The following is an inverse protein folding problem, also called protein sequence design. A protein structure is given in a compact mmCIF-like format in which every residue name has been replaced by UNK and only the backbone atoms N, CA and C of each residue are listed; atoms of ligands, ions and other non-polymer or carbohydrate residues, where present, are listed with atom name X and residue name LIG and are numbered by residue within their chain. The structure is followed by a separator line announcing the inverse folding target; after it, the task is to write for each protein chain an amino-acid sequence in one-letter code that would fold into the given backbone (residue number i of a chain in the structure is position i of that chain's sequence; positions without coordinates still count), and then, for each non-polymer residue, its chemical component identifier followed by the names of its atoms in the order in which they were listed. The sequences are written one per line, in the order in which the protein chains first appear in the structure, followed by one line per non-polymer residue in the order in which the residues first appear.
data_IF_277126820581
#
_entry.id   IF_277126820581
#
_cell.length_a   1.000
_cell.length_b   1.000
_cell.length_c   1.000
_cell.angle_alpha   90.00
_cell.angle_beta   90.00
_cell.angle_gamma   90.00
#
_symmetry.space_group_name_H-M   'P 1'
#
loop_
_entity.id
_entity.type
_entity.pdbx_description
1 polymer ?
#
# COMPACT_ATOMS: atom_id res chain seq x y z
N UNK A 1 -19.27 37.22 -46.92
CA UNK A 1 -18.55 35.97 -46.71
C UNK A 1 -16.57 36.17 -45.83
N UNK A 2 -16.48 37.52 -45.76
CA UNK A 2 -15.02 37.91 -45.15
C UNK A 2 -15.46 38.05 -44.04
N UNK A 3 -16.41 38.90 -43.22
CA UNK A 3 -16.78 39.22 -41.77
C UNK A 3 -16.98 37.91 -41.07
N UNK A 4 -17.53 36.35 -41.79
CA UNK A 4 -17.99 35.54 -41.52
C UNK A 4 -16.64 34.78 -41.12
N UNK A 5 -15.70 34.76 -41.58
CA UNK A 5 -14.52 33.61 -41.82
C UNK A 5 -13.41 34.66 -40.57
N UNK A 6 -13.47 35.86 -40.60
CA UNK A 6 -12.74 35.93 -39.31
C UNK A 6 -13.52 36.23 -38.02
N UNK A 7 -14.87 36.18 -37.52
CA UNK A 7 -15.56 35.60 -36.56
C UNK A 7 -15.04 33.96 -36.29
N UNK A 8 -15.28 33.08 -37.47
CA UNK A 8 -14.59 31.80 -36.91
C UNK A 8 -13.49 31.60 -36.55
N UNK A 9 -12.40 32.59 -37.19
CA UNK A 9 -10.87 32.50 -36.75
C UNK A 9 -10.92 33.14 -35.59
N UNK A 10 -11.28 33.79 -35.10
CA UNK A 10 -11.44 34.22 -33.77
C UNK A 10 -12.09 33.89 -32.31
N UNK A 11 -13.41 32.42 -33.09
CA UNK A 11 -13.60 32.04 -32.40
C UNK A 11 -13.09 30.50 -32.28
N UNK A 12 -11.91 29.90 -33.14
CA UNK A 12 -10.87 29.20 -33.10
C UNK A 12 -10.15 29.54 -32.19
N UNK A 13 -9.68 30.71 -32.13
CA UNK A 13 -8.32 31.34 -31.45
C UNK A 13 -8.62 31.19 -30.11
N UNK A 14 -9.93 31.83 -29.88
CA UNK A 14 -9.95 31.59 -28.13
C UNK A 14 -10.62 30.47 -27.54
N UNK A 15 -11.20 29.11 -28.44
CA UNK A 15 -11.21 28.25 -27.84
C UNK A 15 -9.80 27.42 -27.77
N UNK A 16 -8.68 28.06 -28.41
CA UNK A 16 -7.68 26.98 -28.45
C UNK A 16 -7.05 27.75 -27.29
N UNK A 17 -7.42 29.04 -26.56
CA UNK A 17 -6.89 29.64 -25.57
C UNK A 17 -7.27 29.29 -24.61
N UNK A 18 -8.52 29.12 -24.28
CA UNK A 18 -9.27 28.54 -22.89
C UNK A 18 -9.45 26.81 -23.29
N UNK A 19 -8.85 26.21 -23.85
CA UNK A 19 -9.39 24.99 -23.72
C UNK A 19 -8.29 24.04 -23.07
N UNK A 20 -7.12 24.78 -23.15
CA UNK A 20 -5.99 23.96 -21.58
C UNK A 20 -6.67 24.72 -20.73
N UNK A 21 -7.39 25.41 -20.65
CA UNK A 21 -7.57 26.07 -18.99
C UNK A 21 -9.02 25.51 -18.72
N UNK A 22 -9.71 25.03 -19.25
CA UNK A 22 -10.75 24.10 -19.39
C UNK A 22 -10.94 22.51 -18.77
N UNK A 23 -9.37 22.59 -19.52
CA UNK A 23 -8.69 21.15 -19.29
C UNK A 23 -8.39 20.82 -18.13
N UNK A 24 -7.73 21.60 -17.41
CA UNK A 24 -7.25 21.92 -16.23
C UNK A 24 -7.80 22.22 -15.48
N UNK A 25 -8.97 22.72 -14.90
CA UNK A 25 -10.04 23.01 -14.44
C UNK A 25 -11.10 21.26 -14.40
N UNK A 26 -10.66 20.69 -15.37
CA UNK A 26 -11.58 19.41 -15.35
C UNK A 26 -10.95 18.56 -14.67
N UNK A 27 -9.46 18.76 -14.63
CA UNK A 27 -8.84 17.89 -14.09
C UNK A 27 -8.51 18.41 -12.18
N UNK A 28 -8.76 19.29 -12.19
CA UNK A 28 -9.53 20.31 -10.53
C UNK A 28 -10.43 19.61 -10.36
N UNK A 29 -11.89 19.51 -11.22
CA UNK A 29 -12.77 18.63 -10.73
C UNK A 29 -12.96 17.23 -10.58
N UNK A 30 -12.04 16.66 -11.70
CA UNK A 30 -11.67 15.49 -11.22
C UNK A 30 -11.18 14.46 -9.66
N UNK A 31 -10.45 15.69 -9.06
CA UNK A 31 -10.39 15.85 -7.35
C UNK A 31 -11.59 15.15 -7.01
N UNK A 32 -13.05 15.39 -7.55
CA UNK A 32 -13.91 14.56 -6.75
C UNK A 32 -14.67 13.13 -6.99
N UNK A 33 -13.38 12.54 -8.06
CA UNK A 33 -13.64 11.24 -8.54
C UNK A 33 -13.10 10.39 -7.38
N UNK A 34 -13.79 8.80 -6.70
CA UNK A 34 -13.63 7.95 -5.53
C UNK A 34 -11.80 8.07 -5.56
N UNK A 35 -11.49 7.86 -6.58
CA UNK A 35 -9.90 7.07 -6.75
C UNK A 35 -9.30 8.28 -6.56
N UNK A 36 -9.82 9.22 -6.86
CA UNK A 36 -8.75 10.93 -6.89
C UNK A 36 -8.90 11.19 -5.22
N UNK A 37 -10.05 10.96 -4.55
CA UNK A 37 -10.10 11.21 -2.97
C UNK A 37 -9.36 10.48 -2.21
N UNK A 38 -9.52 9.20 -2.51
CA UNK A 38 -8.88 7.95 -1.52
C UNK A 38 -7.28 7.84 -1.80
N UNK A 39 -6.67 8.48 -3.17
CA UNK A 39 -5.25 8.91 -2.63
C UNK A 39 -4.98 10.44 -1.58
N UNK A 40 -5.89 11.14 -1.85
CA UNK A 40 -5.45 12.68 -1.21
C UNK A 40 -5.64 12.12 0.40
N UNK A 41 -7.45 11.07 0.40
CA UNK A 41 -7.40 11.34 1.86
C UNK A 41 -6.26 10.34 2.87
N UNK A 42 -5.62 9.08 1.26
CA UNK A 42 -4.43 8.14 2.34
C UNK A 42 -3.42 8.98 1.86
N UNK A 43 -3.05 9.32 1.69
CA UNK A 43 -1.88 10.66 1.59
C UNK A 43 -2.28 11.28 2.96
N UNK A 44 -2.90 12.09 2.77
CA UNK A 44 -3.16 13.14 4.52
C UNK A 44 -2.98 12.25 5.07
N UNK A 45 -3.78 10.76 5.81
CA UNK A 45 -3.97 9.61 6.84
C UNK A 45 -2.52 9.32 7.13
N UNK A 46 -1.91 9.08 6.08
CA UNK A 46 -0.08 8.63 6.08
C UNK A 46 0.48 9.87 6.95
N UNK A 47 0.49 10.71 6.58
CA UNK A 47 1.47 11.99 6.53
C UNK A 47 0.86 12.84 7.97
N UNK A 48 -0.22 12.52 8.60
CA UNK A 48 -0.27 12.82 10.33
C UNK A 48 -0.35 11.70 10.73
N UNK A 49 -0.70 10.40 10.64
CA UNK A 49 -0.44 9.46 11.25
C UNK A 49 1.62 9.71 11.38
N UNK A 50 2.51 9.66 10.35
CA UNK A 50 3.89 9.99 10.48
C UNK A 50 4.28 11.18 11.04
N UNK A 51 3.91 11.94 11.68
CA UNK A 51 4.05 12.90 12.12
C UNK A 51 3.53 13.02 13.43
N UNK A 52 2.56 11.99 14.15
CA UNK A 52 2.47 11.60 15.47
C UNK A 52 3.55 10.57 15.67
N UNK A 53 3.93 9.69 15.21
CA UNK A 53 4.95 9.04 15.42
C UNK A 53 5.87 9.30 15.50
N UNK A 54 6.55 10.85 14.84
CA UNK A 54 7.95 11.17 15.10
C UNK A 54 8.04 12.17 16.71
N UNK A 55 6.47 13.04 16.59
CA UNK A 55 6.42 13.30 17.45
C UNK A 55 6.57 12.96 19.02
N UNK A 56 6.06 11.96 19.11
CA UNK A 56 5.73 11.25 20.32
C UNK A 56 6.35 10.26 20.63
N UNK A 57 7.82 10.19 19.76
CA UNK A 57 9.03 9.28 19.84
C UNK A 57 9.14 9.42 21.69
N UNK A 58 9.95 10.54 22.24
CA UNK A 58 10.49 10.67 23.53
C UNK A 58 8.90 10.35 24.19
N UNK A 59 8.03 10.56 24.02
CA UNK A 59 6.45 9.69 25.00
C UNK A 59 6.89 8.61 25.49
N UNK A 60 7.29 7.62 24.61
CA UNK A 60 7.07 5.80 24.76
C UNK A 60 8.67 5.71 25.44
N UNK A 61 8.85 4.71 26.33
CA UNK A 61 10.21 3.83 27.54
C UNK A 61 10.88 3.78 25.81
N UNK A 62 12.48 3.93 26.29
CA UNK A 62 13.28 3.64 25.21
C UNK A 62 13.36 2.50 24.21
N UNK A 63 12.90 1.33 25.09
CA UNK A 63 12.83 -0.29 24.55
C UNK A 63 12.11 0.16 22.93
N UNK A 64 10.97 0.99 23.44
CA UNK A 64 9.88 0.97 22.16
C UNK A 64 10.39 2.40 20.92
N UNK A 65 10.62 3.28 21.25
CA UNK A 65 11.52 4.24 20.52
C UNK A 65 11.74 3.79 19.00
N UNK A 66 12.39 2.49 19.13
CA UNK A 66 12.59 2.65 17.07
C UNK A 66 11.80 1.26 16.87
N UNK A 67 10.66 1.02 17.52
CA UNK A 67 9.23 0.51 16.79
C UNK A 67 8.38 1.82 16.16
N UNK A 68 8.48 2.47 17.39
CA UNK A 68 7.07 4.03 16.90
C UNK A 68 8.20 4.42 15.99
N UNK A 69 9.79 4.70 15.49
CA UNK A 69 10.35 5.58 14.46
C UNK A 69 9.97 4.60 13.31
N UNK A 70 10.36 3.42 13.06
CA UNK A 70 9.89 2.23 12.43
C UNK A 70 8.30 2.46 11.24
N UNK A 71 7.48 2.26 13.05
CA UNK A 71 5.91 2.99 11.85
C UNK A 71 5.90 4.25 11.50
N UNK A 72 6.93 5.24 12.09
CA UNK A 72 7.25 6.67 11.44
C UNK A 72 7.56 6.84 10.33
N UNK A 73 8.29 5.71 10.01
CA UNK A 73 9.05 5.69 8.46
C UNK A 73 7.79 4.96 7.59
N UNK A 74 7.26 3.91 8.40
CA UNK A 74 6.40 2.91 7.07
C UNK A 74 5.42 4.01 6.60
N UNK A 75 4.65 4.90 7.75
CA UNK A 75 3.90 5.70 7.26
C UNK A 75 3.98 7.22 6.50
N UNK A 76 5.59 7.72 6.54
CA UNK A 76 6.12 8.75 5.86
C UNK A 76 6.56 7.95 4.08
N UNK A 77 6.44 7.09 4.43
CA UNK A 77 7.47 6.45 2.73
C UNK A 77 6.15 6.25 1.88
N UNK A 78 4.99 6.02 2.63
CA UNK A 78 3.94 5.57 1.88
C UNK A 78 3.15 6.93 1.61
N UNK A 79 3.17 8.02 2.32
CA UNK A 79 2.66 9.30 2.64
C UNK A 79 3.17 9.62 1.30
N UNK A 80 4.29 9.97 1.17
CA UNK A 80 5.09 10.15 0.21
C UNK A 80 4.90 9.65 -1.63
N UNK A 81 4.43 8.17 -1.39
CA UNK A 81 4.26 7.59 -2.45
C UNK A 81 2.95 7.80 -3.32
N UNK A 82 1.91 8.27 -2.48
CA UNK A 82 0.46 8.20 -2.10
C UNK A 82 0.35 9.46 -3.47
N UNK A 83 0.89 10.44 -2.80
CA UNK A 83 1.49 12.01 -3.14
C UNK A 83 1.74 11.72 -4.59
N UNK A 84 2.26 10.59 -5.17
CA UNK A 84 3.12 10.60 -6.52
C UNK A 84 2.21 9.89 -7.44
N UNK A 85 1.42 8.72 -6.74
CA UNK A 85 0.49 7.46 -7.46
C UNK A 85 -0.57 8.45 -7.64
N UNK A 86 -1.08 9.46 -6.79
CA UNK A 86 -2.43 10.40 -7.26
C UNK A 86 -2.00 11.64 -8.49
N UNK A 87 -0.90 11.74 -9.02
CA UNK A 87 -0.39 12.61 -9.81
C UNK A 87 -0.21 11.77 -11.02
N UNK A 88 0.18 10.13 -11.39
CA UNK A 88 0.25 9.58 -12.16
C UNK A 88 -1.22 9.16 -12.55
N UNK A 89 -2.16 8.95 -11.55
CA UNK A 89 -3.17 8.44 -11.77
C UNK A 89 -3.98 9.39 -12.71
N UNK A 90 -3.91 10.86 -12.04
CA UNK A 90 -4.61 12.27 -12.42
C UNK A 90 -4.27 12.04 -13.95
N UNK A 91 -3.13 11.90 -14.17
CA UNK A 91 -2.23 11.85 -15.77
C UNK A 91 -2.77 11.15 -16.50
N UNK A 92 -4.06 9.65 -16.20
CA UNK A 92 -4.09 8.62 -16.95
C UNK A 92 -2.91 7.55 -17.10
N UNK A 93 -2.21 7.26 -16.07
CA UNK A 93 -1.02 6.61 -16.05
C UNK A 93 -1.17 5.71 -15.14
N UNK A 94 -2.37 5.07 -14.97
CA UNK A 94 -2.83 3.85 -14.05
C UNK A 94 -1.45 2.97 -13.81
N UNK A 95 -0.71 2.51 -15.17
CA UNK A 95 0.37 1.30 -14.99
C UNK A 95 1.37 2.27 -14.38
N UNK A 96 1.46 3.16 -14.17
CA UNK A 96 2.46 3.88 -13.34
C UNK A 96 2.19 3.73 -11.60
N UNK A 97 0.88 3.75 -11.28
CA UNK A 97 0.76 3.48 -10.17
C UNK A 97 0.83 2.17 -9.38
N UNK A 98 0.72 1.14 -10.49
CA UNK A 98 0.90 -0.05 -9.99
C UNK A 98 2.97 -0.62 -9.30
N UNK A 99 3.37 0.77 -10.57
CA UNK A 99 5.02 0.38 -10.16
C UNK A 99 5.65 1.23 -8.81
N UNK A 100 4.84 2.20 -9.10
CA UNK A 100 5.20 3.20 -7.62
C UNK A 100 4.54 2.83 -6.28
N UNK A 101 3.53 1.53 -6.55
CA UNK A 101 2.54 0.71 -5.64
C UNK A 101 3.55 -0.40 -4.73
N UNK A 102 4.13 -0.89 -5.73
CA UNK A 102 5.34 -2.04 -5.69
C UNK A 102 6.79 -1.46 -4.88
N UNK A 103 6.97 -0.45 -5.23
CA UNK A 103 8.18 0.89 -4.72
C UNK A 103 8.13 0.88 -3.38
N UNK A 104 6.81 1.49 -2.69
CA UNK A 104 6.05 1.66 -1.98
C UNK A 104 6.01 0.36 -0.63
N UNK A 105 5.65 -1.04 -1.21
CA UNK A 105 5.27 -2.47 -0.48
C UNK A 105 6.80 -2.67 -0.50
N UNK A 106 7.52 -2.45 -1.19
CA UNK A 106 9.07 -3.33 -0.93
C UNK A 106 10.02 -2.66 -0.02
N UNK A 107 9.56 -1.28 0.27
CA UNK A 107 10.29 -0.56 1.23
C UNK A 107 9.52 -0.44 2.37
N UNK A 108 8.25 -0.71 2.64
CA UNK A 108 7.28 -0.54 3.95
C UNK A 108 6.93 -2.12 4.37
N UNK A 109 6.85 -2.84 3.78
CA UNK A 109 6.81 -3.98 3.94
C UNK A 109 7.60 -4.83 5.13
N UNK A 110 9.17 -5.03 4.28
CA UNK A 110 10.25 -5.07 5.51
C UNK A 110 10.33 -4.51 6.89
N UNK A 111 10.12 -3.37 6.47
CA UNK A 111 9.84 -2.61 7.93
C UNK A 111 8.94 -3.05 8.93
N UNK A 112 7.95 -3.84 8.31
CA UNK A 112 6.42 -4.28 8.91
C UNK A 112 7.07 -5.43 9.12
N UNK A 113 7.52 -6.05 8.96
CA UNK A 113 8.55 -7.18 9.50
C UNK A 113 9.41 -6.93 10.46
N UNK A 114 10.30 -6.47 10.36
CA UNK A 114 11.20 -5.40 11.54
C UNK A 114 10.93 -5.11 12.58
N UNK A 115 9.42 -4.89 12.85
CA UNK A 115 8.60 -4.39 13.42
C UNK A 115 7.96 -5.66 14.89
N UNK A 116 7.75 -6.69 14.14
CA UNK A 116 7.92 -7.83 14.42
C UNK A 116 9.19 -8.33 15.22
N UNK A 117 10.00 -8.18 15.05
CA UNK A 117 10.88 -8.60 15.63
C UNK A 117 11.24 -7.52 16.98
N UNK A 118 11.01 -6.12 16.74
CA UNK A 118 10.67 -5.04 17.74
C UNK A 118 10.29 -5.53 18.74
N UNK A 119 8.92 -6.08 18.87
CA UNK A 119 8.18 -5.97 19.76
C UNK A 119 8.33 -7.46 20.75
N UNK A 120 9.10 -8.44 19.95
CA UNK A 120 9.34 -9.96 20.38
C UNK A 120 11.01 -9.81 20.67
N UNK A 121 11.68 -8.80 20.62
CA UNK A 121 12.97 -8.59 20.98
C UNK A 121 12.94 -8.39 22.39
N UNK A 122 12.18 -8.45 23.18
CA UNK A 122 12.32 -8.48 24.72
C UNK A 122 11.76 -9.74 25.41
N UNK A 123 11.20 -11.03 23.79
CA UNK A 123 11.08 -12.42 24.31
C UNK A 123 12.16 -13.15 23.88
N UNK A 124 13.24 -12.51 23.14
CA UNK A 124 14.56 -12.94 23.01
C UNK A 124 14.36 -13.35 21.60
N UNK A 125 13.72 -12.50 20.58
CA UNK A 125 13.44 -12.93 19.28
C UNK A 125 15.00 -12.41 18.70
N UNK A 126 15.46 -13.44 17.79
CA UNK A 126 16.72 -13.15 17.27
C UNK A 126 16.54 -12.15 15.48
N UNK A 127 17.95 -12.26 15.08
CA UNK A 127 17.73 -11.45 13.73
C UNK A 127 17.69 -12.31 12.71
N UNK A 128 17.57 -13.83 13.33
CA UNK A 128 17.16 -14.37 11.97
C UNK A 128 15.97 -14.61 11.82
N UNK A 129 15.20 -14.45 12.78
CA UNK A 129 13.52 -14.44 12.86
C UNK A 129 13.29 -13.14 11.76
N UNK A 130 14.13 -12.31 12.46
CA UNK A 130 13.59 -10.75 11.39
C UNK A 130 14.33 -10.72 9.98
N UNK A 131 15.45 -11.39 9.45
CA UNK A 131 15.73 -11.74 8.11
C UNK A 131 15.26 -12.56 7.34
N UNK A 132 14.58 -13.73 8.05
CA UNK A 132 13.41 -14.60 7.74
C UNK A 132 11.94 -13.78 7.17
N UNK A 133 11.59 -13.51 7.80
CA UNK A 133 10.31 -12.66 7.60
C UNK A 133 10.68 -11.06 6.24
N UNK A 134 11.56 -10.73 6.52
CA UNK A 134 12.24 -9.86 5.87
C UNK A 134 12.45 -10.41 4.04
N UNK A 135 12.97 -12.03 4.11
CA UNK A 135 13.08 -12.13 2.52
C UNK A 135 12.45 -13.00 2.17
N UNK A 136 10.97 -13.55 2.48
CA UNK A 136 9.78 -14.02 2.63
C UNK A 136 8.83 -12.96 2.42
N UNK A 137 8.85 -11.64 2.61
CA UNK A 137 8.06 -10.54 2.22
C UNK A 137 8.70 -10.15 1.19
N UNK A 138 10.06 -9.75 0.81
CA UNK A 138 10.64 -9.70 -0.50
C UNK A 138 10.58 -10.26 -1.69
N UNK A 139 11.01 -12.06 -1.58
CA UNK A 139 10.07 -12.84 -2.47
C UNK A 139 8.54 -12.63 -2.62
N UNK A 140 7.44 -12.52 -1.95
CA UNK A 140 6.28 -12.36 -1.69
C UNK A 140 6.11 -11.36 -2.78
N UNK A 141 7.04 -10.40 -2.57
CA UNK A 141 6.65 -8.61 -3.60
C UNK A 141 6.94 -9.02 -4.76
N UNK A 142 8.57 -9.49 -4.88
CA UNK A 142 8.80 -9.52 -6.22
C UNK A 142 8.21 -10.15 -7.39
N UNK A 143 7.73 -11.51 -6.38
CA UNK A 143 6.86 -12.36 -7.78
C UNK A 143 5.22 -11.57 -7.98
N UNK A 144 4.80 -11.13 -6.68
CA UNK A 144 3.67 -10.33 -7.08
C UNK A 144 4.10 -9.59 -8.49
N UNK A 145 4.54 -8.77 -8.12
CA UNK A 145 4.73 -7.75 -9.18
C UNK A 145 5.48 -7.74 -10.81
N UNK A 146 6.31 -8.77 -10.89
CA UNK A 146 6.58 -9.97 -11.85
C UNK A 146 5.42 -10.36 -12.57
N UNK A 147 4.37 -10.97 -11.78
CA UNK A 147 3.08 -11.60 -12.02
C UNK A 147 2.05 -10.29 -12.54
N UNK A 148 2.38 -9.16 -12.31
CA UNK A 148 1.11 -7.82 -12.78
C UNK A 148 1.65 -7.39 -13.85
N UNK A 149 3.00 -7.69 -14.33
CA UNK A 149 3.90 -7.16 -15.63
C UNK A 149 4.20 -8.09 -16.30
N UNK A 150 3.99 -9.75 -15.78
CA UNK A 150 3.96 -10.64 -17.37
C UNK A 150 2.68 -10.87 -17.09
N UNK A 151 1.26 -11.18 -17.40
CA UNK A 151 0.15 -11.41 -17.93
C UNK A 151 0.18 -13.10 -18.36
N UNK A 152 0.55 -13.62 -18.85
CA UNK A 152 0.92 -14.69 -19.81
C UNK A 152 1.52 -15.82 -17.97
N UNK A 153 2.39 -15.62 -17.33
CA UNK A 153 2.56 -16.56 -16.23
C UNK A 153 2.03 -15.60 -14.67
N UNK A 154 1.04 -15.07 -14.46
CA UNK A 154 0.30 -14.22 -13.37
C UNK A 154 0.14 -15.43 -12.58
N UNK A 155 -0.41 -16.57 -12.96
CA UNK A 155 -0.80 -17.78 -12.10
C UNK A 155 0.32 -18.28 -11.04
N UNK A 156 1.45 -18.95 -12.18
CA UNK A 156 2.92 -19.12 -11.50
C UNK A 156 3.09 -18.12 -10.44
N UNK A 157 3.70 -17.20 -10.70
CA UNK A 157 4.38 -15.81 -10.24
C UNK A 157 3.40 -15.57 -8.54
N UNK A 158 2.20 -15.21 -8.77
CA UNK A 158 0.80 -15.26 -7.80
C UNK A 158 0.78 -16.27 -6.99
N UNK A 159 1.22 -17.79 -7.65
CA UNK A 159 1.11 -19.07 -6.36
C UNK A 159 2.53 -18.71 -5.58
N UNK A 160 3.34 -18.47 -6.09
CA UNK A 160 4.97 -18.41 -5.41
C UNK A 160 4.80 -17.25 -4.23
N UNK A 161 4.68 -15.94 -4.72
CA UNK A 161 4.11 -15.16 -3.62
C UNK A 161 2.96 -15.07 -3.08
N UNK A 162 1.99 -16.25 -3.01
CA UNK A 162 1.06 -16.32 -1.94
C UNK A 162 1.59 -17.72 -1.49
N UNK A 163 2.60 -18.50 -1.54
CA UNK A 163 3.22 -19.80 -0.70
C UNK A 163 4.31 -18.64 0.54
N UNK A 164 4.78 -17.72 -0.55
CA UNK A 164 5.90 -16.58 0.71
C UNK A 164 4.95 -16.41 1.81
N UNK A 165 3.74 -15.40 1.32
CA UNK A 165 2.46 -14.54 1.70
C UNK A 165 2.09 -16.03 3.55
N UNK A 166 1.93 -16.81 2.81
CA UNK A 166 0.78 -18.21 3.77
C UNK A 166 2.47 -18.27 4.91
N UNK A 167 3.37 -18.69 4.43
CA UNK A 167 4.72 -18.87 5.38
C UNK A 167 4.79 -18.03 6.51
N UNK A 168 4.77 -16.63 5.76
CA UNK A 168 5.03 -15.59 6.63
C UNK A 168 3.75 -15.94 8.01
N UNK A 169 2.40 -16.05 7.07
CA UNK A 169 1.48 -16.11 8.03
C UNK A 169 1.60 -17.20 9.29
N UNK A 170 2.02 -18.63 8.80
CA UNK A 170 2.03 -19.72 9.52
C UNK A 170 3.63 -19.35 10.74
N UNK A 171 4.52 -18.72 10.05
CA UNK A 171 5.67 -18.36 10.89
C UNK A 171 4.78 -17.29 12.40
N UNK A 172 4.35 -16.16 11.75
CA UNK A 172 3.70 -15.03 13.09
C UNK A 172 2.30 -15.82 14.10
N UNK A 173 1.90 -16.80 13.34
CA UNK A 173 0.03 -16.99 13.83
C UNK A 173 0.80 -18.86 14.59
N UNK A 174 1.78 -19.63 14.09
CA UNK A 174 1.56 -20.90 14.61
C UNK A 174 3.01 -21.43 15.07
N UNK A 175 4.03 -20.56 14.49
CA UNK A 175 5.26 -20.61 14.04
C UNK A 175 6.14 -20.37 15.33
N UNK A 176 7.57 -20.18 15.11
CA UNK A 176 8.34 -19.56 16.54
C UNK A 176 8.26 -17.87 17.04
N UNK A 177 7.55 -17.07 15.86
CA UNK A 177 7.36 -15.56 16.48
C UNK A 177 6.19 -15.75 17.64
N UNK A 178 5.37 -16.48 17.52
CA UNK A 178 3.68 -17.10 18.01
C UNK A 178 4.73 -17.71 20.01
N UNK A 179 5.39 -18.41 19.71
CA UNK A 179 6.07 -19.07 20.69
C UNK A 179 7.06 -18.17 21.61
N UNK A 180 7.48 -17.53 20.89
CA UNK A 180 7.87 -15.98 21.73
C UNK A 180 6.84 -15.07 22.25
N UNK A 181 5.78 -14.77 21.42
CA UNK A 181 4.97 -13.66 22.05
C UNK A 181 3.90 -14.88 23.20
N UNK A 182 4.02 -15.58 23.38
CA UNK A 182 3.32 -16.62 24.33
C UNK A 182 4.15 -16.38 25.29
N UNK A 183 5.31 -17.12 25.14
CA UNK A 183 6.52 -16.80 26.91
C UNK A 183 6.06 -15.33 27.24
N UNK A 184 5.85 -14.25 26.26
CA UNK A 184 6.59 -12.76 26.91
C UNK A 184 5.30 -12.28 27.40
N UNK A 185 4.15 -12.86 27.24
CA UNK A 185 2.34 -12.80 27.79
C UNK A 185 2.28 -11.60 27.75
N UNK A 186 1.21 -10.62 28.24
CA UNK A 186 0.85 -9.50 28.87
C UNK A 186 0.88 -8.60 27.44
N UNK A 187 0.83 -7.22 27.47
CA UNK A 187 1.14 -6.35 26.15
C UNK A 187 1.73 -6.88 24.92
N UNK A 188 2.65 -7.62 25.15
CA UNK A 188 3.91 -7.77 23.97
C UNK A 188 2.66 -8.83 23.13
N UNK A 189 1.93 -10.01 23.98
CA UNK A 189 1.66 -11.21 23.72
C UNK A 189 0.11 -10.35 22.74
N UNK A 190 -0.27 -9.33 23.20
CA UNK A 190 -1.67 -8.41 22.77
C UNK A 190 -1.52 -8.00 21.60
N UNK A 191 -0.09 -6.88 21.63
CA UNK A 191 0.51 -6.31 20.18
C UNK A 191 1.16 -7.41 19.10
N UNK A 192 1.39 -8.36 19.39
CA UNK A 192 1.80 -9.26 18.52
C UNK A 192 0.26 -9.97 17.97
N UNK A 193 -0.39 -10.08 18.90
CA UNK A 193 -2.02 -10.67 18.22
C UNK A 193 -2.52 -9.54 17.35
N UNK A 194 -2.38 -8.25 17.61
CA UNK A 194 -3.10 -7.25 16.58
C UNK A 194 -2.16 -6.97 15.53
N UNK A 195 -0.93 -7.10 15.06
CA UNK A 195 -0.18 -7.05 14.22
C UNK A 195 0.14 -8.66 13.72
N UNK A 196 -0.53 -9.59 13.60
CA UNK A 196 -1.00 -11.15 13.44
C UNK A 196 -2.44 -10.70 12.42
N UNK A 197 -3.50 -10.00 13.18
CA UNK A 197 -4.69 -9.74 12.54
C UNK A 197 -4.41 -8.87 10.58
N UNK A 198 -3.87 -7.55 11.31
CA UNK A 198 -3.05 -6.93 10.04
C UNK A 198 -2.61 -7.42 8.99
N UNK A 199 -1.51 -8.75 9.24
CA UNK A 199 -1.22 -9.48 8.31
C UNK A 199 -1.94 -10.56 7.66
N UNK A 200 -2.89 -11.14 8.32
CA UNK A 200 -3.78 -12.21 7.79
C UNK A 200 -5.05 -11.38 7.26
N UNK A 201 -5.68 -10.52 8.08
CA UNK A 201 -7.13 -9.46 7.24
C UNK A 201 -6.89 -8.79 6.64
N UNK A 202 -5.97 -7.70 6.72
CA UNK A 202 -5.37 -6.58 6.11
C UNK A 202 -4.98 -6.74 5.14
N UNK A 203 -4.28 -7.80 5.22
CA UNK A 203 -3.29 -8.38 3.71
C UNK A 203 -3.74 -9.23 2.81
N UNK A 204 -5.16 -9.95 3.52
CA UNK A 204 -5.85 -11.07 2.15
C UNK A 204 -6.23 -10.07 1.03
N UNK A 205 -6.63 -8.13 1.02
CA UNK A 205 -7.49 -8.02 0.29
C UNK A 205 -6.01 -7.73 -0.94
N UNK A 206 -4.75 -7.60 -0.66
CA UNK A 206 -4.27 -7.92 -1.86
C UNK A 206 -3.73 -9.23 -2.83
N UNK A 207 -3.52 -10.27 -2.39
CA UNK A 207 -3.72 -11.02 -3.68
C UNK A 207 -5.34 -11.47 -3.88
N UNK A 208 -6.47 -11.07 -3.51
CA UNK A 208 -7.63 -11.14 -3.96
C UNK A 208 -7.64 -9.86 -5.24
N UNK A 209 -7.38 -8.39 -4.90
CA UNK A 209 -6.79 -7.83 -5.89
C UNK A 209 -6.21 -8.04 -6.89
N UNK A 210 -4.93 -8.73 -6.55
CA UNK A 210 -4.17 -10.05 -7.35
C UNK A 210 -4.84 -10.43 -8.80
N UNK A 211 -5.46 -11.20 -7.86
CA UNK A 211 -6.30 -12.29 -8.94
C UNK A 211 -7.18 -11.97 -9.38
N UNK A 212 -7.91 -10.84 -8.99
CA UNK A 212 -9.26 -10.19 -10.35
C UNK A 212 -8.53 -8.86 -10.87
N UNK A 213 -7.09 -8.18 -11.16
CA UNK A 213 -6.33 -7.84 -11.53
C UNK A 213 -5.64 -8.17 -12.40
N UNK A 214 -5.20 -10.29 -12.48
CA UNK A 214 -4.63 -10.36 -13.67
C UNK A 214 -5.61 -12.33 -14.13
N UNK A 215 -5.30 -12.54 -15.27
CA UNK A 215 -5.94 -13.21 -15.95
C UNK A 215 -5.33 -15.04 -15.11
N UNK A 216 -6.19 -15.73 -15.44
CA UNK A 216 -6.20 -16.77 -15.15
C UNK A 216 -6.75 -17.67 -13.42
N UNK A 217 -7.50 -16.84 -12.80
CA UNK A 217 -7.51 -17.06 -11.29
C UNK A 217 -9.69 -17.04 -11.64
N UNK A 218 -10.14 -16.23 -11.74
CA UNK A 218 -11.38 -15.99 -11.84
C UNK A 218 -12.21 -15.82 -12.91
N UNK A 219 -11.70 -16.13 -14.62
CA UNK A 219 -12.39 -16.27 -15.31
C UNK A 219 -13.71 -16.53 -15.60
N UNK A 220 -14.13 -17.35 -14.96
CA UNK A 220 -15.88 -17.40 -14.46
C UNK A 220 -16.79 -17.10 -13.63
N UNK A 221 -16.05 -16.18 -12.52
CA UNK A 221 -16.86 -15.12 -12.06
C UNK A 221 -17.18 -13.98 -12.91
N UNK A 222 -18.73 -13.13 -12.36
CA UNK A 222 -18.61 -11.91 -13.28
C UNK A 222 -17.88 -10.56 -12.20
N UNK A 223 -16.89 -10.30 -12.22
CA UNK A 223 -16.24 -9.32 -11.51
C UNK A 223 -16.47 -8.25 -11.95
N UNK A 224 -17.47 -8.21 -12.90
CA UNK A 224 -17.90 -6.16 -13.54
C UNK A 224 -18.61 -5.90 -12.70
N UNK A 225 -17.87 -4.85 -11.86
CA UNK A 225 -18.48 -3.76 -11.20
C UNK A 225 -18.23 -4.38 -9.89
N UNK A 226 -17.53 -4.96 -9.04
CA UNK A 226 -17.26 -4.94 -7.86
C UNK A 226 -15.99 -3.61 -7.67
N UNK A 227 -16.55 -2.49 -7.26
CA UNK A 227 -15.50 -1.41 -6.92
C UNK A 227 -13.62 -1.60 -7.35
N UNK A 228 -13.40 -0.45 -7.73
CA UNK A 228 -12.32 0.08 -8.27
C UNK A 228 -11.09 -0.69 -7.05
N UNK A 229 -10.42 -1.68 -7.48
CA UNK A 229 -9.36 -2.16 -6.37
C UNK A 229 -8.77 -1.45 -6.08
N UNK A 230 -8.07 -0.35 -7.12
CA UNK A 230 -7.11 0.37 -7.08
C UNK A 230 -7.65 1.90 -5.26
N UNK A 231 -8.82 1.66 -5.19
CA UNK A 231 -9.67 2.38 -4.17
C UNK A 231 -9.36 1.73 -2.71
N UNK A 232 -9.92 0.34 -2.83
CA UNK A 232 -9.40 -0.58 -1.66
C UNK A 232 -8.23 -0.83 -1.38
N UNK A 233 -7.39 -0.79 -2.55
CA UNK A 233 -5.78 -0.64 -1.75
C UNK A 233 -5.32 0.28 -1.19
N UNK A 234 -6.03 1.63 -1.64
CA UNK A 234 -5.57 2.79 -0.80
C UNK A 234 -6.17 3.30 0.84
N UNK A 235 -7.21 2.42 0.40
CA UNK A 235 -8.11 2.71 2.28
C UNK A 235 -7.49 1.18 3.03
N UNK A 236 -7.10 0.28 1.84
CA UNK A 236 -6.15 -1.00 2.89
C UNK A 236 -4.86 -0.47 3.49
N UNK A 237 -4.07 0.09 2.42
CA UNK A 237 -3.05 0.71 3.13
C UNK A 237 -2.61 1.46 3.90
N UNK A 238 -3.79 2.72 4.10
CA UNK A 238 -4.10 3.56 4.89
C UNK A 238 -4.09 3.14 6.06
N UNK A 239 -5.51 1.92 6.61
CA UNK A 239 -5.18 1.31 7.65
C UNK A 239 -4.55 0.83 8.39
N UNK A 240 -3.85 -0.43 7.08
CA UNK A 240 -2.74 -1.44 7.35
C UNK A 240 -1.35 -0.72 8.12
N UNK A 241 -1.09 0.14 7.45
CA UNK A 241 0.37 0.91 8.07
C UNK A 241 -0.52 2.17 9.39
N UNK A 242 -0.97 2.53 9.01
CA UNK A 242 -1.70 3.41 10.49
C UNK A 242 -1.79 2.30 11.72
N UNK A 243 -2.37 2.01 11.34
CA UNK A 243 -3.03 0.57 12.61
C UNK A 243 -1.97 -0.35 12.38
N UNK A 244 -0.76 -1.02 12.08
CA UNK A 244 0.23 -1.68 12.75
C UNK A 244 1.35 -0.88 13.47
N UNK A 245 1.08 0.21 13.61
CA UNK A 245 1.96 0.90 13.92
C UNK A 245 1.56 2.08 15.54
N UNK A 246 0.16 1.93 15.66
CA UNK A 246 -0.76 2.11 16.69
C UNK A 246 -0.74 0.77 17.89
#
# INVERSE_FOLDING_TARGET
YICLNKTNKNLEKMTNLFLPLVQDMQKVADVSSALNFSFFIGCMAMMAASAFFFLSLNQFDKKWRTSVLVSGLITFIAAVHYYYMRDAAMGGELTNVTAFRYVDWILTVPLMCVEFYLILKVAGATQKLMWQLIGLSTVMLVFGYLGEVNTDSAVMYGTISGIAYFVIAYMIWLGPAKKLAVAAGGDVLQAHKYLCWFVLVGWAIYPIGYMDGTTGWYDALPTEGLLDIIVWYNIADAINKIGFGL
#
